data_IF_069265311236
#
_entry.id   IF_069265311236
#
_cell.length_a   1.000
_cell.length_b   1.000
_cell.length_c   1.000
_cell.angle_alpha   90.00
_cell.angle_beta   90.00
_cell.angle_gamma   90.00
#
_symmetry.space_group_name_H-M   'P 1'
#
loop_
_entity.id
_entity.type
_entity.pdbx_description
1 polymer ?
#
# COMPACT_ATOMS: atom_id res chain seq x y z
N UNK A 1 -51.86 39.75 2.21
CA UNK A 1 -53.00 39.42 1.83
C UNK A 1 -52.82 38.39 2.02
N UNK A 2 -53.49 37.22 2.64
CA UNK A 2 -53.86 35.83 2.91
C UNK A 2 -54.49 34.71 1.42
N UNK A 3 -54.03 34.29 0.64
CA UNK A 3 -55.16 33.42 0.01
C UNK A 3 -54.68 31.75 -0.28
N UNK A 4 -55.53 31.42 0.74
CA UNK A 4 -55.40 29.79 0.73
C UNK A 4 -55.94 28.95 -0.95
N UNK A 5 -55.57 28.33 -1.21
CA UNK A 5 -56.44 27.58 -2.37
C UNK A 5 -55.77 25.56 -1.66
N UNK A 6 -56.54 25.09 -1.93
CA UNK A 6 -56.52 23.64 -1.01
C UNK A 6 -57.49 22.72 -2.70
N UNK A 7 -56.38 21.82 -2.22
CA UNK A 7 -56.61 20.51 -3.65
C UNK A 7 -55.97 20.12 -4.94
N UNK A 8 -55.59 19.06 -4.75
CA UNK A 8 -55.91 17.91 -5.49
C UNK A 8 -54.54 16.75 -5.14
N UNK A 9 -55.50 15.36 -4.86
CA UNK A 9 -54.75 14.01 -4.53
C UNK A 9 -54.57 13.24 -5.66
N UNK A 10 -53.06 12.77 -6.14
CA UNK A 10 -52.78 12.23 -6.92
C UNK A 10 -51.48 11.46 -6.30
N UNK A 11 -52.54 9.85 -6.13
CA UNK A 11 -52.08 8.83 -5.53
C UNK A 11 -51.06 8.13 -7.16
N UNK A 12 -49.60 7.88 -6.95
CA UNK A 12 -48.84 7.30 -7.74
C UNK A 12 -48.04 6.28 -6.94
N UNK A 13 -48.65 5.29 -7.46
CA UNK A 13 -47.91 4.02 -6.70
C UNK A 13 -46.53 3.43 -7.24
N UNK A 14 -45.86 3.39 -5.73
CA UNK A 14 -44.81 2.29 -5.19
C UNK A 14 -43.98 2.07 -6.98
N UNK A 15 -42.64 2.54 -6.70
CA UNK A 15 -41.27 2.00 -7.16
C UNK A 15 -40.59 1.91 -6.06
N UNK A 16 -40.36 1.20 -5.54
CA UNK A 16 -39.50 0.84 -4.05
C UNK A 16 -37.94 0.19 -5.15
N UNK A 17 -37.42 1.82 -4.77
CA UNK A 17 -35.79 1.66 -5.07
C UNK A 17 -35.29 1.30 -3.48
N UNK A 18 -34.82 -0.19 -3.21
CA UNK A 18 -34.24 -0.69 -1.90
C UNK A 18 -32.96 0.21 -1.89
N UNK A 19 -32.66 1.60 -1.77
CA UNK A 19 -31.36 2.22 -1.75
C UNK A 19 -30.58 1.32 -0.84
N UNK A 20 -29.26 0.74 -1.06
CA UNK A 20 -28.89 0.87 0.15
C UNK A 20 -28.09 1.91 0.77
N UNK A 21 -28.86 2.32 1.86
CA UNK A 21 -28.92 3.68 2.52
C UNK A 21 -28.06 2.99 3.56
N UNK A 22 -26.50 2.97 3.55
CA UNK A 22 -25.44 2.73 4.74
C UNK A 22 -26.00 3.02 5.34
N UNK A 23 -26.31 2.79 6.82
CA UNK A 23 -26.64 3.46 8.30
C UNK A 23 -25.11 4.14 8.88
N UNK A 24 -25.07 5.62 8.47
CA UNK A 24 -24.12 5.90 8.93
C UNK A 24 -24.20 5.76 10.27
N UNK A 25 -23.22 5.18 10.76
CA UNK A 25 -23.22 4.87 12.55
C UNK A 25 -22.74 5.92 12.93
N UNK A 26 -23.74 7.47 13.35
CA UNK A 26 -23.50 8.22 14.30
C UNK A 26 -22.50 7.60 15.44
N UNK A 27 -21.19 8.09 15.69
CA UNK A 27 -20.79 7.41 16.77
C UNK A 27 -19.55 6.39 16.59
N UNK A 28 -18.93 5.96 15.31
CA UNK A 28 -17.48 5.59 15.20
C UNK A 28 -17.07 6.40 14.92
N UNK A 29 -15.91 6.99 15.28
CA UNK A 29 -14.70 7.98 15.02
C UNK A 29 -14.50 7.49 13.21
N UNK A 30 -14.57 8.56 12.41
CA UNK A 30 -14.45 8.36 10.93
C UNK A 30 -12.97 7.80 10.84
N UNK A 31 -13.11 6.42 10.62
CA UNK A 31 -11.30 5.91 10.36
C UNK A 31 -10.92 6.42 8.80
N UNK A 32 -11.11 7.16 8.40
CA UNK A 32 -10.37 8.05 6.94
C UNK A 32 -9.40 8.80 7.29
N UNK A 33 -7.71 8.43 6.71
CA UNK A 33 -7.10 9.40 5.97
C UNK A 33 -7.84 10.45 5.21
N UNK A 34 -7.53 11.61 5.10
CA UNK A 34 -7.77 12.35 3.93
C UNK A 34 -6.60 13.77 3.65
N UNK A 35 -7.12 14.27 2.39
CA UNK A 35 -5.75 15.56 2.44
C UNK A 35 -6.57 16.59 1.35
N UNK A 36 -6.00 17.38 1.41
CA UNK A 36 -6.81 18.57 0.62
C UNK A 36 -5.91 18.88 -0.80
N UNK A 37 -4.45 18.03 -1.14
CA UNK A 37 -3.59 18.13 -2.17
C UNK A 37 -3.52 16.67 -2.48
N UNK A 38 -2.99 16.65 -3.79
CA UNK A 38 -2.49 15.64 -4.72
C UNK A 38 -1.20 15.02 -3.75
N UNK A 39 -0.68 14.08 -3.78
CA UNK A 39 0.61 13.48 -3.19
C UNK A 39 1.55 13.75 -4.33
N UNK A 40 2.87 14.77 -3.58
CA UNK A 40 4.34 15.03 -4.46
C UNK A 40 5.13 13.86 -4.20
N UNK A 41 5.26 13.21 -3.30
CA UNK A 41 5.72 12.70 -2.99
C UNK A 41 5.05 10.94 -2.72
N UNK A 42 5.96 10.07 -2.93
CA UNK A 42 5.67 8.13 -2.75
C UNK A 42 5.07 8.39 -1.43
N UNK A 43 5.44 8.40 -0.27
CA UNK A 43 5.47 8.25 0.89
C UNK A 43 4.18 9.16 1.26
N UNK A 44 3.47 10.33 0.57
CA UNK A 44 2.41 10.48 0.91
C UNK A 44 1.24 10.54 0.20
N UNK A 45 1.02 8.98 -0.81
CA UNK A 45 0.38 8.55 -1.89
C UNK A 45 -0.10 7.46 -0.69
N UNK A 46 -1.20 6.93 -0.92
CA UNK A 46 -2.57 6.15 -0.17
C UNK A 46 -2.25 4.91 -0.48
N UNK A 47 -2.13 3.62 0.46
CA UNK A 47 -1.66 2.65 0.08
C UNK A 47 -3.40 1.59 -0.15
N UNK A 48 -3.58 1.25 -0.97
CA UNK A 48 -4.45 0.14 -1.32
C UNK A 48 -4.10 -1.18 -1.79
N UNK A 49 -4.61 -2.68 -1.23
CA UNK A 49 -4.53 -3.76 -1.62
C UNK A 49 -5.27 -5.03 -1.15
N UNK A 50 -4.64 -6.24 -1.47
CA UNK A 50 -5.82 -7.18 -1.09
C UNK A 50 -4.35 -8.42 -0.68
N UNK A 51 -2.96 -8.32 -0.16
CA UNK A 51 -2.90 -9.03 0.48
C UNK A 51 -1.85 -9.63 -0.92
N UNK A 52 -2.15 -9.52 -1.90
CA UNK A 52 -0.88 -10.02 -3.20
C UNK A 52 -0.76 -8.64 -3.80
N UNK A 53 -1.58 -7.98 -4.55
CA UNK A 53 -1.61 -6.72 -5.04
C UNK A 53 -1.94 -5.70 -4.24
N UNK A 54 -0.62 -4.86 -4.54
CA UNK A 54 -0.72 -3.69 -3.74
C UNK A 54 -0.65 -2.36 -4.80
N UNK A 55 -0.85 -0.94 -4.32
CA UNK A 55 -0.70 0.36 -5.00
C UNK A 55 -0.93 1.33 -3.73
N UNK A 56 0.04 2.26 -4.64
CA UNK A 56 0.14 4.00 -3.67
C UNK A 56 -0.65 4.68 -4.70
N UNK A 57 -1.59 5.29 -4.46
CA UNK A 57 -2.08 6.17 -5.27
C UNK A 57 -2.19 7.62 -4.92
N UNK A 58 -1.36 8.61 -5.62
CA UNK A 58 -1.00 9.42 -5.71
C UNK A 58 -2.42 11.08 -5.58
N UNK A 59 -3.30 10.99 -6.33
CA UNK A 59 -4.45 11.62 -6.75
C UNK A 59 -4.20 12.67 -7.41
N UNK A 60 -3.32 12.81 -8.65
CA UNK A 60 -2.86 13.58 -9.72
C UNK A 60 -4.06 14.38 -10.20
N UNK A 61 -4.41 15.14 -10.69
CA UNK A 61 -5.73 15.00 -11.25
C UNK A 61 -5.58 15.16 -12.62
N UNK A 62 -4.48 15.52 -13.43
CA UNK A 62 -4.07 15.47 -15.10
C UNK A 62 -3.36 14.15 -15.15
N UNK A 63 -2.54 14.11 -14.56
CA UNK A 63 -1.70 12.82 -14.83
C UNK A 63 -1.47 12.02 -13.44
N UNK A 64 -2.30 11.28 -13.28
CA UNK A 64 -2.61 10.67 -12.44
C UNK A 64 -1.59 9.39 -12.48
N UNK A 65 -0.74 8.85 -10.78
CA UNK A 65 0.10 8.15 -10.89
C UNK A 65 -0.29 6.93 -9.94
N UNK A 66 -0.61 5.84 -9.77
CA UNK A 66 -0.94 4.81 -9.16
C UNK A 66 0.68 3.42 -9.81
N UNK A 67 1.67 3.83 -8.62
CA UNK A 67 2.75 3.04 -8.33
C UNK A 67 2.01 1.44 -8.08
N UNK A 68 2.25 0.96 -8.37
CA UNK A 68 2.27 -0.91 -8.43
C UNK A 68 2.97 -2.09 -7.57
N UNK A 69 2.62 -2.89 -6.68
CA UNK A 69 3.25 -3.83 -6.61
C UNK A 69 2.48 -5.13 -6.35
N UNK A 70 3.27 -6.03 -6.86
CA UNK A 70 2.95 -7.81 -6.34
C UNK A 70 3.67 -8.49 -5.74
N UNK A 71 3.51 -8.94 -4.52
CA UNK A 71 3.94 -9.95 -3.31
C UNK A 71 5.16 -10.51 -3.92
N UNK A 72 5.14 -11.35 -5.12
CA UNK A 72 6.21 -12.73 -5.28
C UNK A 72 6.88 -11.91 -6.75
N UNK A 73 6.84 -10.21 -6.85
CA UNK A 73 8.09 -9.90 -7.98
C UNK A 73 9.32 -9.59 -7.45
N UNK A 74 10.13 -10.36 -6.90
CA UNK A 74 11.39 -10.61 -6.16
C UNK A 74 12.61 -10.56 -7.68
N UNK A 75 13.73 -10.04 -7.70
CA UNK A 75 14.99 -10.27 -8.19
C UNK A 75 15.51 -11.83 -8.12
N UNK A 76 16.23 -12.31 -9.33
CA UNK A 76 16.77 -13.45 -8.66
C UNK A 76 15.83 -14.92 -8.86
N UNK A 77 16.87 -16.03 -8.74
CA UNK A 77 15.69 -17.58 -9.12
C UNK A 77 15.93 -18.18 -8.31
N UNK A 78 15.30 -19.01 -7.33
CA UNK A 78 15.76 -20.17 -7.05
C UNK A 78 16.90 -21.08 -7.13
N UNK A 79 17.55 -20.92 -6.02
CA UNK A 79 18.99 -21.64 -6.11
C UNK A 79 19.51 -22.04 -4.52
N UNK A 80 20.49 -22.81 -4.36
CA UNK A 80 21.37 -23.08 -3.24
C UNK A 80 22.01 -22.07 -2.97
N UNK A 81 21.66 -21.99 -1.54
CA UNK A 81 22.81 -20.53 -1.26
C UNK A 81 23.28 -21.10 0.01
N UNK A 82 23.36 -22.47 0.28
CA UNK A 82 24.45 -23.60 1.16
C UNK A 82 25.75 -23.29 0.71
N UNK A 83 26.44 -22.38 2.01
CA UNK A 83 28.17 -22.24 2.11
C UNK A 83 28.64 -23.48 2.29
N UNK A 84 29.17 -24.16 1.58
CA UNK A 84 29.82 -25.80 2.36
C UNK A 84 30.81 -25.30 3.45
N UNK A 85 32.05 -24.50 3.19
CA UNK A 85 32.91 -24.34 4.48
C UNK A 85 32.70 -23.87 5.93
N UNK A 86 31.33 -23.68 5.88
CA UNK A 86 30.46 -22.98 7.23
C UNK A 86 30.53 -24.64 8.47
N UNK A 87 30.05 -25.82 7.55
CA UNK A 87 30.59 -26.80 8.26
C UNK A 87 31.63 -27.18 9.04
N UNK A 88 32.61 -26.93 8.23
CA UNK A 88 34.11 -26.72 8.36
C UNK A 88 35.03 -26.11 9.17
N UNK A 89 34.72 -24.55 8.89
CA UNK A 89 34.97 -23.21 10.29
C UNK A 89 34.52 -23.54 11.29
N UNK A 90 32.78 -23.94 11.60
CA UNK A 90 32.29 -24.21 13.10
C UNK A 90 33.26 -24.60 14.11
N UNK A 91 33.89 -25.40 14.17
CA UNK A 91 34.81 -25.65 15.81
C UNK A 91 35.42 -24.63 15.87
N UNK A 92 36.22 -23.91 14.83
CA UNK A 92 37.24 -23.23 15.02
C UNK A 92 37.03 -21.56 15.34
N UNK A 93 35.59 -21.56 14.68
CA UNK A 93 34.61 -20.22 15.17
C UNK A 93 34.64 -20.28 16.66
N UNK A 94 33.65 -21.19 16.98
CA UNK A 94 33.62 -21.39 18.54
C UNK A 94 35.00 -21.59 19.28
N UNK A 95 35.90 -22.17 18.93
CA UNK A 95 37.05 -22.05 19.63
C UNK A 95 37.51 -20.98 19.84
N UNK A 96 37.39 -20.00 18.95
CA UNK A 96 37.86 -18.41 18.99
C UNK A 96 37.04 -17.61 20.10
N UNK A 97 35.84 -17.92 20.13
CA UNK A 97 34.92 -17.55 20.71
C UNK A 97 34.90 -17.63 22.22
N UNK A 98 35.50 -18.74 22.99
CA UNK A 98 35.82 -19.65 24.04
C UNK A 98 37.02 -18.97 24.35
N UNK A 99 38.08 -18.50 23.48
CA UNK A 99 39.08 -17.83 23.83
C UNK A 99 38.88 -16.64 24.20
N UNK A 100 38.16 -15.57 23.92
CA UNK A 100 37.51 -14.69 23.56
C UNK A 100 37.64 -13.28 22.48
N UNK A 101 38.49 -13.85 21.48
CA UNK A 101 38.70 -13.85 20.35
C UNK A 101 37.82 -13.37 19.20
N UNK A 102 37.17 -12.30 20.02
CA UNK A 102 35.42 -11.71 18.96
C UNK A 102 36.35 -11.65 17.59
N UNK A 103 36.76 -11.06 17.56
CA UNK A 103 37.33 -10.27 15.97
C UNK A 103 37.39 -10.74 14.99
N UNK A 104 38.63 -12.16 15.69
CA UNK A 104 39.12 -13.07 14.71
C UNK A 104 37.55 -14.21 14.30
N UNK A 105 36.79 -14.19 14.92
CA UNK A 105 35.62 -15.36 15.18
C UNK A 105 34.62 -14.58 14.09
N UNK A 106 34.55 -13.36 14.39
CA UNK A 106 33.46 -12.85 13.40
C UNK A 106 33.98 -12.28 12.36
N UNK A 107 35.47 -12.09 11.73
CA UNK A 107 35.64 -12.07 10.42
C UNK A 107 36.09 -13.81 10.15
N UNK A 108 36.23 -14.67 10.47
CA UNK A 108 35.85 -15.88 9.93
C UNK A 108 35.10 -16.23 9.67
N UNK A 109 33.74 -16.48 10.70
CA UNK A 109 32.38 -16.80 10.72
C UNK A 109 31.83 -15.61 9.14
N UNK A 110 32.35 -14.55 8.85
CA UNK A 110 31.84 -13.40 7.64
C UNK A 110 32.98 -14.00 6.56
N UNK A 111 33.66 -15.00 6.35
CA UNK A 111 34.07 -15.32 5.23
C UNK A 111 33.80 -16.58 4.53
N UNK A 112 33.49 -17.63 5.64
CA UNK A 112 33.08 -19.10 5.68
C UNK A 112 31.81 -19.43 6.13
N UNK A 113 31.25 -19.03 6.62
CA UNK A 113 29.57 -19.22 7.16
C UNK A 113 28.58 -18.14 6.55
N UNK A 114 28.44 -17.90 5.96
CA UNK A 114 27.26 -16.72 5.57
C UNK A 114 27.02 -17.24 4.37
N UNK A 115 25.93 -16.70 3.64
CA UNK A 115 25.37 -17.40 2.32
C UNK A 115 26.18 -17.26 1.06
N UNK A 116 26.15 -18.30 -0.02
CA UNK A 116 26.91 -17.70 -1.03
C UNK A 116 25.41 -17.92 -2.29
N UNK A 117 25.74 -17.25 -3.08
CA UNK A 117 26.15 -15.27 -3.09
C UNK A 117 25.81 -15.06 -1.61
N UNK A 118 25.98 -14.11 -1.11
CA UNK A 118 25.90 -13.32 0.39
C UNK A 118 24.73 -12.18 -0.19
N UNK A 119 23.63 -12.31 0.74
CA UNK A 119 22.51 -11.71 0.68
C UNK A 119 20.67 -12.69 0.37
N UNK A 120 19.87 -11.71 0.81
CA UNK A 120 19.10 -11.61 -0.08
C UNK A 120 18.89 -10.99 -0.80
N UNK A 121 17.33 -11.61 -2.01
CA UNK A 121 17.18 -10.83 -3.28
C UNK A 121 15.94 -10.07 -2.73
N UNK A 122 16.19 -8.86 -3.57
CA UNK A 122 15.62 -7.91 -3.17
C UNK A 122 13.88 -7.91 -4.11
N UNK A 123 12.89 -7.52 -3.18
CA UNK A 123 11.60 -7.27 -3.93
C UNK A 123 11.75 -5.69 -5.01
N UNK A 124 11.14 -5.82 -5.59
CA UNK A 124 10.80 -5.23 -6.97
C UNK A 124 9.51 -4.56 -6.82
N UNK A 125 9.62 -3.03 -8.01
CA UNK A 125 8.50 -2.62 -7.99
C UNK A 125 7.58 -2.84 -9.20
N UNK A 126 6.32 -3.44 -9.21
CA UNK A 126 6.18 -3.77 -9.95
C UNK A 126 5.85 -2.83 -11.44
N UNK A 127 5.63 -1.82 -11.05
CA UNK A 127 5.75 -0.21 -12.00
C UNK A 127 4.67 0.69 -11.53
N UNK A 128 4.67 2.00 -12.89
CA UNK A 128 3.61 2.80 -12.79
C UNK A 128 2.62 2.32 -13.85
N UNK A 129 1.51 2.43 -13.17
CA UNK A 129 0.40 2.61 -13.92
C UNK A 129 -0.62 4.32 -14.28
N UNK A 130 0.13 5.22 -15.07
CA UNK A 130 -0.42 6.45 -15.47
C UNK A 130 -1.74 6.40 -16.32
N UNK A 131 -2.49 7.70 -15.57
CA UNK A 131 -3.91 7.78 -16.14
C UNK A 131 -3.62 9.24 -16.92
N UNK A 132 -3.86 9.46 -17.87
CA UNK A 132 -3.21 10.96 -18.58
C UNK A 132 -5.17 11.70 -18.39
N UNK A 133 -5.52 12.35 -17.81
CA UNK A 133 -7.03 13.27 -18.28
C UNK A 133 -6.55 14.58 -18.41
N UNK A 134 -6.57 15.11 -19.96
CA UNK A 134 -6.44 16.25 -20.10
C UNK A 134 -7.50 17.42 -19.67
N UNK A 135 -6.95 18.49 -19.37
CA UNK A 135 -7.29 18.75 -18.10
C UNK A 135 -8.87 19.45 -17.95
N UNK A 136 -9.58 19.61 -17.34
CA UNK A 136 -10.87 19.96 -16.95
C UNK A 136 -10.54 21.61 -16.19
N UNK A 137 -10.18 22.68 -16.29
CA UNK A 137 -10.60 23.91 -15.88
C UNK A 137 -10.07 24.22 -14.62
N UNK A 138 -10.16 24.96 -13.47
CA UNK A 138 -9.94 25.38 -12.08
C UNK A 138 -10.54 24.15 -11.39
N UNK A 139 -9.57 23.67 -10.50
CA UNK A 139 -9.81 22.65 -9.86
C UNK A 139 -9.93 23.28 -8.33
N UNK A 140 -11.86 22.90 -8.01
CA UNK A 140 -11.93 23.53 -6.80
C UNK A 140 -12.27 22.51 -5.57
N UNK A 141 -12.52 22.42 -4.51
CA UNK A 141 -12.99 21.46 -3.46
C UNK A 141 -12.09 20.05 -3.87
N UNK A 142 -10.62 19.79 -3.99
CA UNK A 142 -10.12 18.87 -4.55
C UNK A 142 -9.90 18.47 -2.83
N UNK A 143 -10.49 17.01 -2.72
CA UNK A 143 -10.13 16.13 -2.06
C UNK A 143 -9.68 14.81 -2.43
N UNK A 144 -8.45 14.25 -2.06
CA UNK A 144 -8.31 12.78 -1.63
C UNK A 144 -8.66 11.89 -0.15
N UNK A 145 -8.91 10.73 -0.59
CA UNK A 145 -8.91 9.65 1.32
C UNK A 145 -8.90 8.44 0.90
N UNK A 146 -8.64 8.10 1.69
CA UNK A 146 -8.81 6.27 2.35
C UNK A 146 -9.54 5.78 3.48
N UNK A 147 -10.13 4.84 3.17
CA UNK A 147 -11.12 4.97 4.15
C UNK A 147 -10.87 3.31 4.43
N UNK A 148 -10.45 3.44 6.21
CA UNK A 148 -9.80 2.23 6.39
C UNK A 148 -10.94 0.79 6.76
N UNK A 149 -12.07 1.49 6.65
CA UNK A 149 -13.04 0.42 7.26
C UNK A 149 -13.19 -0.38 5.51
N UNK A 150 -13.39 0.26 4.52
CA UNK A 150 -13.84 -0.44 3.20
C UNK A 150 -12.35 -0.33 2.51
N UNK A 151 -11.65 0.02 3.17
CA UNK A 151 -10.27 -0.05 2.13
C UNK A 151 -10.05 0.64 0.72
N UNK A 152 -11.22 1.70 0.57
CA UNK A 152 -11.27 2.31 -0.75
C UNK A 152 -10.73 3.62 -0.54
N UNK A 153 -9.74 3.91 -1.39
CA UNK A 153 -9.12 5.20 -1.84
C UNK A 153 -10.26 5.93 -3.12
N UNK A 154 -10.19 7.25 -2.85
CA UNK A 154 -11.04 8.09 -3.23
C UNK A 154 -10.38 9.13 -3.79
N UNK A 155 -10.87 10.11 -5.04
CA UNK A 155 -10.42 11.22 -5.26
C UNK A 155 -11.45 11.83 -5.87
N UNK A 156 -11.77 13.40 -5.94
CA UNK A 156 -12.96 14.23 -6.02
C UNK A 156 -12.30 15.40 -6.42
#
# INVERSE_FOLDING_TARGET
>A
MRMQFVGVVGIVAIGSFAGFAGRANAGQPDLTLWYTQPAKEWTQALPVGNGRLGAMVFGKVADERIQLNEDTLWDGYPRDTTNPQALEALPLVRRLLFEGKNAEATKLAGETMMGRPQGVESYQSLGDLHIDSPAAGVVADYRRSLDLDTGIATTT
#
